data_IF_924842596437
#
_entry.id   IF_924842596437
#
_cell.length_a   1.000
_cell.length_b   1.000
_cell.length_c   1.000
_cell.angle_alpha   90.00
_cell.angle_beta   90.00
_cell.angle_gamma   90.00
#
_symmetry.space_group_name_H-M   'P 1'
#
loop_
_entity.id
_entity.type
_entity.pdbx_description
1 polymer ?
#
# COMPACT_ATOMS: atom_id res chain seq x y z
N UNK A 1 -18.85 22.20 -4.85
CA UNK A 1 -17.92 22.01 -3.36
C UNK A 1 -16.68 22.04 -3.43
N UNK A 2 -15.84 22.83 -3.43
CA UNK A 2 -14.26 23.01 -4.15
C UNK A 2 -13.54 22.78 -2.82
N UNK A 3 -13.33 21.59 -2.25
CA UNK A 3 -12.05 21.19 -1.19
C UNK A 3 -10.36 21.49 -1.77
N UNK A 4 -10.31 23.04 -1.40
CA UNK A 4 -8.88 23.13 -1.28
C UNK A 4 -7.96 22.02 -0.80
N UNK A 5 -7.11 21.53 -1.13
CA UNK A 5 -6.15 21.10 -0.48
C UNK A 5 -5.12 21.01 -0.72
N UNK A 6 -4.11 22.30 -0.48
CA UNK A 6 -2.64 22.32 -0.39
C UNK A 6 -2.03 21.53 0.76
N UNK A 7 -0.91 20.89 0.67
CA UNK A 7 -0.02 20.87 1.68
C UNK A 7 0.65 19.96 1.67
N UNK A 8 2.10 19.85 1.34
CA UNK A 8 3.23 18.75 1.64
C UNK A 8 2.58 17.27 2.52
N UNK A 9 2.56 16.15 1.95
CA UNK A 9 2.01 15.08 2.74
C UNK A 9 3.24 14.40 3.00
N UNK A 10 3.76 14.39 4.18
CA UNK A 10 4.58 13.24 5.05
C UNK A 10 4.14 11.89 4.40
N UNK A 11 5.38 11.22 4.25
CA UNK A 11 4.93 9.60 3.24
C UNK A 11 4.20 8.83 4.26
N UNK A 12 4.82 8.83 5.33
CA UNK A 12 4.33 8.29 6.67
C UNK A 12 2.51 8.22 7.59
N UNK A 13 2.12 8.93 6.98
CA UNK A 13 0.59 9.53 6.98
C UNK A 13 -0.61 9.05 5.76
N UNK A 14 0.05 8.99 4.73
CA UNK A 14 -0.82 8.55 3.32
C UNK A 14 -1.92 7.24 3.71
N UNK A 15 -3.12 7.33 3.17
CA UNK A 15 -3.61 5.83 3.57
C UNK A 15 -2.92 4.45 2.59
N UNK A 16 -3.75 3.82 2.30
CA UNK A 16 -3.46 2.98 1.28
C UNK A 16 -4.22 3.42 0.00
N UNK A 17 -5.54 3.86 0.33
CA UNK A 17 -6.34 4.21 -0.80
C UNK A 17 -5.88 5.13 -1.20
N UNK A 18 -5.89 6.45 -0.90
CA UNK A 18 -4.73 7.58 -1.25
C UNK A 18 -4.15 7.39 -2.27
N UNK A 19 -3.04 6.92 -1.70
CA UNK A 19 -1.95 6.66 -2.11
C UNK A 19 -1.95 5.93 -3.25
N UNK A 20 -3.09 4.82 -3.76
CA UNK A 20 -3.10 4.01 -5.10
C UNK A 20 -3.96 5.20 -5.98
N UNK A 21 -4.69 6.30 -5.38
CA UNK A 21 -5.24 7.21 -6.07
C UNK A 21 -4.80 8.20 -6.61
N UNK A 22 -3.28 8.39 -5.50
CA UNK A 22 -2.48 9.58 -6.47
C UNK A 22 -1.44 8.78 -7.36
N UNK A 23 -0.96 7.27 -7.39
CA UNK A 23 -0.18 6.46 -8.31
C UNK A 23 -1.35 6.78 -9.65
N UNK A 24 -2.62 6.83 -9.64
CA UNK A 24 -3.11 6.75 -10.49
C UNK A 24 -3.45 8.20 -11.52
N UNK A 25 -2.98 8.87 -10.65
CA UNK A 25 -3.38 10.20 -11.22
C UNK A 25 -1.62 10.72 -11.79
N UNK A 26 -0.73 9.87 -10.53
CA UNK A 26 0.84 10.04 -12.15
C UNK A 26 0.34 9.71 -13.19
N UNK A 27 -0.11 8.55 -13.23
CA UNK A 27 -0.18 7.67 -14.45
C UNK A 27 -0.71 8.50 -15.57
N UNK A 28 -1.94 8.78 -15.50
CA UNK A 28 -2.69 9.83 -15.88
C UNK A 28 -1.93 11.27 -17.03
N UNK A 29 -0.96 11.93 -15.63
CA UNK A 29 -0.31 12.70 -15.97
C UNK A 29 0.86 12.43 -17.48
N UNK A 30 1.53 10.94 -17.07
CA UNK A 30 2.97 10.70 -17.55
C UNK A 30 2.15 10.22 -19.12
N UNK A 31 1.00 10.11 -19.29
CA UNK A 31 0.04 9.60 -20.45
C UNK A 31 -0.34 10.91 -21.37
N UNK A 32 -0.30 12.10 -20.71
CA UNK A 32 -0.39 13.04 -20.83
C UNK A 32 -0.06 13.67 -21.96
N UNK A 33 1.44 13.20 -22.48
CA UNK A 33 2.13 13.61 -23.76
C UNK A 33 3.22 14.85 -23.48
N UNK A 34 2.54 15.68 -22.97
CA UNK A 34 3.46 17.41 -22.76
C UNK A 34 4.39 17.16 -21.60
N UNK A 35 4.97 15.92 -20.98
CA UNK A 35 5.38 16.08 -19.80
C UNK A 35 6.97 16.54 -19.33
N UNK A 36 7.88 17.12 -19.48
CA UNK A 36 9.36 17.49 -19.25
C UNK A 36 9.96 16.61 -18.23
N UNK A 37 10.61 16.26 -19.26
CA UNK A 37 12.02 14.96 -18.52
C UNK A 37 12.13 14.70 -17.22
N UNK A 38 12.65 16.04 -16.83
CA UNK A 38 12.82 16.18 -15.08
C UNK A 38 11.84 15.87 -14.45
N UNK A 39 10.19 16.31 -14.47
CA UNK A 39 9.13 15.88 -13.77
C UNK A 39 8.82 14.95 -14.10
N UNK A 40 8.68 13.90 -15.02
CA UNK A 40 8.95 12.66 -15.60
C UNK A 40 9.35 11.78 -14.81
N UNK A 41 10.74 11.89 -14.08
CA UNK A 41 11.97 11.48 -13.40
C UNK A 41 11.14 11.74 -12.16
N UNK A 42 10.70 12.99 -11.75
CA UNK A 42 10.39 13.45 -9.99
C UNK A 42 8.69 12.16 -9.97
N UNK A 43 8.12 12.28 -10.85
CA UNK A 43 6.56 11.51 -10.95
C UNK A 43 6.77 10.52 -10.62
N UNK A 44 7.74 9.70 -11.39
CA UNK A 44 8.61 8.04 -11.51
C UNK A 44 8.23 7.80 -9.99
N UNK A 45 9.70 8.63 -9.51
CA UNK A 45 10.15 8.47 -7.85
C UNK A 45 8.44 8.53 -6.91
N UNK A 46 7.91 9.38 -7.12
CA UNK A 46 6.95 9.51 -6.26
C UNK A 46 5.99 8.20 -6.34
N UNK A 47 5.55 8.21 -7.92
CA UNK A 47 4.69 6.55 -7.61
C UNK A 47 5.80 5.59 -6.99
N UNK A 48 7.03 5.12 -7.09
CA UNK A 48 7.84 4.19 -6.59
C UNK A 48 7.85 3.92 -5.44
N UNK A 49 7.59 5.09 -4.70
CA UNK A 49 7.67 5.37 -3.05
C UNK A 49 6.18 4.95 -2.63
N UNK A 50 5.66 5.44 -3.55
CA UNK A 50 3.98 5.01 -2.96
C UNK A 50 3.42 3.77 -2.78
N UNK A 51 4.18 3.08 -3.70
CA UNK A 51 3.95 1.54 -4.36
C UNK A 51 4.83 0.64 -2.94
N UNK A 52 5.71 1.24 -2.97
CA UNK A 52 6.92 0.94 -1.52
C UNK A 52 6.21 0.58 -0.73
N UNK A 53 5.64 2.13 0.05
CA UNK A 53 4.74 1.96 0.99
C UNK A 53 3.26 1.02 1.04
N UNK A 54 2.79 1.01 -0.17
CA UNK A 54 1.59 0.13 -0.46
C UNK A 54 1.82 -1.52 0.19
N UNK A 55 3.20 -2.01 -0.65
CA UNK A 55 3.61 -3.08 -0.40
C UNK A 55 3.62 -3.38 1.02
N UNK A 56 4.13 -2.22 1.69
CA UNK A 56 4.88 -2.79 3.21
C UNK A 56 3.54 -2.87 4.05
N UNK A 57 2.79 -2.38 3.73
CA UNK A 57 1.33 -2.59 4.29
C UNK A 57 0.42 -3.91 4.25
N UNK A 58 0.30 -4.22 2.68
CA UNK A 58 -0.14 -5.07 2.63
C UNK A 58 0.87 -6.86 3.25
N UNK A 59 1.74 -6.50 3.01
CA UNK A 59 2.93 -7.73 4.15
C UNK A 59 2.66 -6.96 5.09
N UNK A 60 2.39 -6.60 5.86
CA UNK A 60 1.81 -5.87 7.65
C UNK A 60 0.51 -7.61 7.50
N UNK A 61 -0.54 -7.01 6.81
CA UNK A 61 -1.63 -7.10 6.53
C UNK A 61 -1.54 -8.79 6.75
N UNK A 62 -0.90 -9.41 5.55
CA UNK A 62 -0.33 -10.29 5.36
C UNK A 62 -0.10 -11.81 6.75
N UNK A 63 1.03 -10.40 7.26
CA UNK A 63 1.66 -11.33 8.71
C UNK A 63 0.36 -11.81 9.68
N UNK A 64 -0.17 -10.75 9.54
CA UNK A 64 -1.24 -10.52 10.73
C UNK A 64 -2.21 -11.73 10.51
N UNK A 65 -2.82 -11.50 9.49
CA UNK A 65 -3.56 -12.77 8.70
C UNK A 65 -3.01 -14.17 9.14
N UNK A 66 -1.88 -14.20 8.62
CA UNK A 66 -1.05 -15.81 9.15
C UNK A 66 -1.12 -16.51 10.55
N UNK A 67 -0.85 -15.34 11.39
CA UNK A 67 -0.96 -15.35 13.04
C UNK A 67 -2.60 -15.63 13.30
N UNK A 68 -3.23 -15.18 12.40
CA UNK A 68 -4.66 -15.71 12.72
C UNK A 68 -5.46 -17.10 12.97
N UNK A 69 -4.70 -17.18 11.98
CA UNK A 69 -5.03 -18.81 10.80
C UNK A 69 -4.00 -19.56 12.08
N UNK A 70 -3.16 -19.35 12.05
CA UNK A 70 -2.41 -20.31 13.18
C UNK A 70 -2.63 -20.40 14.49
N UNK A 71 -2.70 -19.31 14.88
CA UNK A 71 -3.59 -19.19 16.14
C UNK A 71 -5.12 -20.12 16.25
N UNK A 72 -6.05 -20.37 15.08
CA UNK A 72 -6.88 -21.00 15.09
C UNK A 72 -6.79 -22.59 15.02
N UNK A 73 -5.32 -23.04 14.56
CA UNK A 73 -5.39 -24.37 14.33
C UNK A 73 -4.26 -24.78 15.60
N UNK A 74 -4.59 -23.92 16.26
CA UNK A 74 -3.91 -24.78 17.56
C UNK A 74 -4.58 -25.87 18.41
N UNK A 75 -4.10 -27.23 18.56
CA UNK A 75 -4.76 -28.11 18.28
C UNK A 75 -5.94 -28.81 19.66
N UNK A 76 -6.89 -28.14 19.68
CA UNK A 76 -8.21 -28.35 20.15
C UNK A 76 -8.49 -29.81 19.59
N UNK A 77 -7.13 -30.98 20.02
CA UNK A 77 -8.31 -31.81 20.19
C UNK A 77 -6.89 -33.23 20.65
N UNK A 78 -7.03 -32.89 22.03
CA UNK A 78 -6.43 -34.07 22.91
C UNK A 78 -7.02 -35.02 22.08
N UNK A 79 -6.85 -36.62 22.07
CA UNK A 79 -6.83 -37.54 22.54
C UNK A 79 -5.66 -38.54 22.63
N UNK A 80 -5.40 -39.14 24.02
CA UNK A 80 -4.38 -39.92 23.24
C UNK A 80 -4.91 -40.76 22.71
N UNK A 81 -4.07 -41.53 21.91
CA UNK A 81 -4.19 -42.81 21.12
C UNK A 81 -3.68 -43.62 22.28
N UNK A 82 -4.50 -44.59 23.11
CA UNK A 82 -3.87 -45.45 23.93
C UNK A 82 -4.24 -46.71 23.03
N UNK A 83 -3.39 -47.69 22.71
CA UNK A 83 -3.23 -48.80 22.13
C UNK A 83 -1.27 -49.22 22.07
#
# INVERSE_FOLDING_TARGET
>A
MNTSITGEQDDESISYADAIVEVEQILTELEGGDIDVDKLAEQVKRASQLLHLCRERLSIVHVDVEKLISGLEEPSSGLPADE
#
